data_IF_776623982777
#
_entry.id   IF_776623982777
#
_cell.length_a   1.000
_cell.length_b   1.000
_cell.length_c   1.000
_cell.angle_alpha   90.00
_cell.angle_beta   90.00
_cell.angle_gamma   90.00
#
_symmetry.space_group_name_H-M   'P 1'
#
loop_
_entity.id
_entity.type
_entity.pdbx_description
1 polymer ?
#
# COMPACT_ATOMS: atom_id res chain seq x y z
N UNK A 1 -32.00 16.39 -18.44
CA UNK A 1 -31.51 15.64 -17.14
C UNK A 1 -29.90 17.00 -17.39
N UNK A 2 -29.81 18.07 -16.41
CA UNK A 2 -28.79 18.38 -15.70
C UNK A 2 -27.57 18.01 -15.66
N UNK A 3 -26.62 18.02 -16.96
CA UNK A 3 -25.28 17.25 -15.82
C UNK A 3 -24.66 18.30 -14.72
N UNK A 4 -24.93 17.44 -13.83
CA UNK A 4 -24.03 18.12 -12.58
C UNK A 4 -22.56 18.62 -13.14
N UNK A 5 -21.97 19.56 -13.27
CA UNK A 5 -20.34 19.83 -13.41
C UNK A 5 -19.89 19.24 -12.19
N UNK A 6 -19.18 18.52 -12.54
CA UNK A 6 -18.39 18.01 -11.24
C UNK A 6 -17.63 18.37 -10.69
N UNK A 7 -18.28 18.96 -9.01
CA UNK A 7 -17.61 19.28 -8.26
C UNK A 7 -16.27 19.64 -8.09
N UNK A 8 -15.67 20.88 -7.96
CA UNK A 8 -14.46 20.56 -7.83
C UNK A 8 -13.85 20.00 -6.45
N UNK A 9 -12.88 19.27 -5.96
CA UNK A 9 -12.44 19.04 -5.14
C UNK A 9 -11.73 20.02 -4.24
N UNK A 10 -12.10 20.45 -3.10
CA UNK A 10 -11.42 21.65 -2.71
C UNK A 10 -10.43 21.07 -1.96
N UNK A 11 -8.88 21.30 -2.20
CA UNK A 11 -7.64 20.65 -1.24
C UNK A 11 -8.28 20.77 0.14
N UNK A 12 -8.09 22.44 0.42
CA UNK A 12 -8.38 22.50 1.92
C UNK A 12 -9.76 21.67 2.79
N UNK A 13 -10.83 21.57 2.36
CA UNK A 13 -11.34 20.98 2.68
C UNK A 13 -11.51 19.41 2.69
N UNK A 14 -10.54 18.77 2.15
CA UNK A 14 -9.75 16.91 2.04
C UNK A 14 -9.22 17.21 3.35
N UNK A 15 -8.35 18.17 4.09
CA UNK A 15 -7.77 18.45 5.23
C UNK A 15 -8.25 18.10 6.29
N UNK A 16 -9.80 18.83 6.29
CA UNK A 16 -10.37 18.66 7.27
C UNK A 16 -11.73 17.86 7.09
N UNK A 17 -11.65 16.92 6.28
CA UNK A 17 -12.41 15.94 6.04
C UNK A 17 -11.29 14.68 6.74
N UNK A 18 -10.03 14.95 6.48
CA UNK A 18 -8.82 13.91 7.18
C UNK A 18 -9.07 14.29 8.25
N UNK A 19 -9.18 15.19 9.06
CA UNK A 19 -9.40 15.74 10.71
C UNK A 19 -10.58 15.19 11.29
N UNK A 20 -11.48 14.33 10.64
CA UNK A 20 -12.37 14.10 11.13
C UNK A 20 -12.55 12.60 10.64
N UNK A 21 -11.52 11.71 10.53
CA UNK A 21 -11.93 10.27 10.15
C UNK A 21 -11.70 9.88 11.70
N UNK A 22 -12.52 8.44 11.43
CA UNK A 22 -12.46 7.96 12.67
C UNK A 22 -11.57 7.57 13.30
N UNK A 23 -10.07 7.12 13.00
CA UNK A 23 -9.12 6.77 12.91
C UNK A 23 -8.12 7.45 14.38
N UNK A 24 -8.68 8.93 13.65
CA UNK A 24 -8.75 9.86 14.63
C UNK A 24 -9.24 10.48 16.12
N UNK A 25 -10.08 9.77 16.27
CA UNK A 25 -11.29 10.04 17.55
C UNK A 25 -10.49 9.04 18.55
N UNK A 26 -9.59 8.08 18.49
CA UNK A 26 -8.65 7.58 19.18
C UNK A 26 -7.65 8.25 19.87
N UNK A 27 -7.66 9.02 21.34
CA UNK A 27 -6.57 9.35 22.13
C UNK A 27 -5.10 8.77 22.01
N UNK A 28 -4.49 8.77 20.96
CA UNK A 28 -2.84 8.72 21.04
C UNK A 28 -2.29 10.08 20.71
N UNK A 29 -0.63 9.56 21.39
CA UNK A 29 0.65 10.81 21.09
C UNK A 29 0.56 10.76 19.03
N UNK A 30 0.61 10.05 18.36
CA UNK A 30 0.41 9.76 16.76
C UNK A 30 -0.87 10.55 16.80
N UNK A 31 -1.78 10.22 17.25
CA UNK A 31 -2.92 11.04 16.66
C UNK A 31 -3.15 12.68 16.87
N UNK A 32 -2.54 12.84 18.53
CA UNK A 32 -2.59 14.38 18.81
C UNK A 32 -1.45 15.04 17.84
N UNK A 33 -0.46 14.51 17.64
CA UNK A 33 0.32 15.07 16.63
C UNK A 33 0.05 15.83 15.29
N UNK A 34 -0.78 14.34 14.54
CA UNK A 34 -1.45 14.16 12.90
C UNK A 34 -2.76 15.69 13.23
N UNK A 35 -3.57 15.92 14.06
CA UNK A 35 -4.40 16.25 14.57
C UNK A 35 -3.71 17.93 14.92
N UNK A 36 -2.61 17.91 15.43
CA UNK A 36 -1.60 19.31 15.91
C UNK A 36 -1.12 20.16 14.64
N UNK A 37 -1.00 18.74 13.43
CA UNK A 37 0.08 19.34 12.29
C UNK A 37 -1.40 19.61 11.58
N UNK A 38 -2.51 19.04 11.17
CA UNK A 38 -3.43 19.67 10.25
C UNK A 38 -3.91 21.20 11.10
N UNK A 39 -4.38 21.19 12.28
CA UNK A 39 -4.12 23.13 12.77
C UNK A 39 -3.63 23.90 12.52
N UNK A 40 -2.17 23.33 12.31
CA UNK A 40 -1.24 24.23 11.99
C UNK A 40 -1.06 24.82 10.40
N UNK A 41 -1.72 23.82 9.68
CA UNK A 41 -1.46 23.66 8.13
C UNK A 41 -3.20 24.88 7.55
N UNK A 42 -4.02 24.44 9.03
CA UNK A 42 -5.41 25.32 8.21
C UNK A 42 -5.54 26.36 8.85
N UNK A 43 -4.21 26.82 9.73
CA UNK A 43 -4.08 28.08 10.38
C UNK A 43 -3.47 29.11 9.39
N UNK A 44 -2.45 28.50 8.56
CA UNK A 44 -1.55 29.27 7.45
C UNK A 44 -2.57 30.24 6.63
N UNK A 45 -2.02 31.31 6.51
CA UNK A 45 -2.20 32.86 6.02
C UNK A 45 -1.33 33.41 4.92
N UNK A 46 -2.28 34.37 3.87
CA UNK A 46 -1.39 35.03 3.36
C UNK A 46 -0.90 34.10 2.19
N UNK A 47 0.82 34.15 1.90
CA UNK A 47 1.06 33.96 0.65
C UNK A 47 1.49 32.14 1.26
N UNK A 48 1.95 31.69 2.50
CA UNK A 48 2.19 30.59 2.88
C UNK A 48 0.86 29.40 2.65
N UNK A 49 -0.36 30.23 3.02
CA UNK A 49 -1.94 29.84 2.22
C UNK A 49 -1.87 28.70 1.08
N UNK A 50 -1.69 30.08 0.30
CA UNK A 50 -1.04 29.97 -1.10
C UNK A 50 -0.10 28.97 -2.07
N UNK A 51 0.94 29.08 -0.85
CA UNK A 51 1.85 28.09 -1.17
C UNK A 51 0.81 26.73 -1.06
N UNK A 52 0.78 26.49 -0.07
CA UNK A 52 -0.01 25.37 0.64
C UNK A 52 -1.20 25.16 -0.34
N UNK A 53 -1.87 25.38 -0.69
CA UNK A 53 -2.91 25.12 -1.80
C UNK A 53 -2.28 24.85 -3.17
N UNK A 54 -1.04 25.41 -3.34
CA UNK A 54 -0.64 25.12 -5.03
C UNK A 54 0.48 23.80 -4.94
N UNK A 55 0.92 23.60 -3.34
CA UNK A 55 0.92 21.94 -2.99
C UNK A 55 -0.17 21.03 -3.17
N UNK A 56 -0.91 21.25 -2.40
CA UNK A 56 -1.52 20.42 -2.13
C UNK A 56 -2.97 19.66 -3.86
N UNK A 57 -2.73 21.29 -4.28
CA UNK A 57 -2.94 20.66 -5.90
C UNK A 57 -2.63 20.27 -6.76
N UNK A 58 -1.10 20.11 -6.49
CA UNK A 58 0.04 19.18 -7.16
C UNK A 58 0.37 18.04 -6.84
N UNK A 59 -0.28 17.52 -5.59
CA UNK A 59 -0.80 16.56 -5.36
C UNK A 59 -1.85 15.70 -6.19
N UNK A 60 -2.97 16.24 -6.01
CA UNK A 60 -4.07 16.22 -6.75
C UNK A 60 -4.06 15.77 -7.93
N UNK A 61 -3.07 16.63 -8.68
CA UNK A 61 -3.05 16.19 -10.39
C UNK A 61 -2.00 15.41 -10.19
N UNK A 62 -1.16 14.76 -9.42
CA UNK A 62 -0.26 13.93 -9.59
C UNK A 62 -1.25 12.52 -9.76
N UNK A 63 -2.59 12.16 -8.41
CA UNK A 63 -3.29 11.23 -8.23
C UNK A 63 -4.13 11.15 -9.59
N UNK A 64 -4.62 12.03 -10.23
CA UNK A 64 -5.47 12.40 -11.69
C UNK A 64 -4.52 11.68 -12.11
N UNK A 65 -3.45 11.84 -12.55
CA UNK A 65 -2.13 11.49 -13.69
C UNK A 65 -2.18 9.62 -13.39
N UNK A 66 -2.50 8.96 -11.78
CA UNK A 66 -2.08 8.11 -11.66
C UNK A 66 -3.53 7.05 -11.91
N UNK A 67 -4.98 8.15 -12.05
CA UNK A 67 -5.70 7.35 -12.07
C UNK A 67 -5.95 7.10 -13.85
N UNK A 68 -4.85 8.04 -14.92
CA UNK A 68 -5.52 7.74 -16.23
C UNK A 68 -5.44 6.58 -16.85
N UNK A 69 -6.33 5.82 -17.52
CA UNK A 69 -6.33 4.49 -18.10
C UNK A 69 -4.85 3.94 -18.31
N UNK A 70 -3.54 5.27 -19.14
CA UNK A 70 -2.67 4.38 -19.53
C UNK A 70 -1.72 3.93 -18.32
N UNK A 71 -1.91 4.20 -16.87
CA UNK A 71 -1.37 4.22 -15.50
C UNK A 71 -1.91 3.42 -14.90
N UNK A 72 -3.50 2.84 -15.21
CA UNK A 72 -4.00 2.55 -14.39
C UNK A 72 -4.20 0.92 -14.28
N UNK A 73 -3.60 0.01 -15.23
CA UNK A 73 -2.97 -0.93 -15.28
C UNK A 73 -1.80 -0.86 -14.10
N UNK A 74 -0.90 0.16 -13.69
CA UNK A 74 -0.22 -0.41 -13.25
C UNK A 74 -0.39 0.46 -11.82
N UNK A 75 -1.50 0.87 -11.14
CA UNK A 75 -1.68 1.80 -10.47
C UNK A 75 -0.71 1.62 -8.75
N UNK A 76 -0.87 0.11 -8.39
CA UNK A 76 -0.27 -0.07 -7.40
C UNK A 76 1.27 0.48 -7.25
N UNK A 77 2.06 0.17 -8.20
CA UNK A 77 3.12 0.17 -8.81
C UNK A 77 3.56 1.89 -8.82
N UNK A 78 3.18 2.33 -9.89
CA UNK A 78 2.67 4.02 -9.95
C UNK A 78 1.97 4.98 -8.48
N UNK A 79 1.45 4.05 -7.99
CA UNK A 79 1.09 4.92 -6.49
C UNK A 79 1.76 4.40 -5.54
N UNK A 80 2.77 3.71 -5.39
CA UNK A 80 4.40 3.16 -4.60
C UNK A 80 4.80 3.97 -4.99
N UNK A 81 5.43 4.13 -6.09
CA UNK A 81 6.78 5.81 -6.51
C UNK A 81 6.07 6.67 -5.82
N UNK A 82 4.79 6.93 -6.25
CA UNK A 82 4.45 8.28 -5.82
C UNK A 82 4.63 8.52 -4.12
N UNK A 83 4.28 7.52 -3.88
CA UNK A 83 4.72 7.69 -1.90
C UNK A 83 6.10 7.90 -1.41
N UNK A 84 6.52 6.35 -1.91
CA UNK A 84 8.08 6.45 -1.95
C UNK A 84 9.39 7.66 -2.43
N UNK A 85 8.81 7.96 -3.56
CA UNK A 85 10.05 9.12 -3.80
C UNK A 85 9.39 10.48 -4.26
N UNK A 86 7.92 10.40 -4.97
CA UNK A 86 7.64 11.97 -5.64
C UNK A 86 7.53 12.40 -4.64
N UNK A 87 6.65 12.05 -3.51
CA UNK A 87 5.88 12.66 -2.38
C UNK A 87 6.57 13.19 -1.29
N UNK A 88 7.87 12.58 -0.96
CA UNK A 88 8.76 12.81 -0.18
C UNK A 88 9.94 14.28 -0.77
N UNK A 89 10.24 13.95 -2.10
CA UNK A 89 11.18 14.82 -2.68
C UNK A 89 10.02 16.18 -3.13
N UNK A 90 8.48 15.94 -2.86
CA UNK A 90 7.23 17.36 -3.31
C UNK A 90 7.39 17.92 -1.73
N UNK A 91 8.00 17.13 -0.68
CA UNK A 91 7.92 17.73 0.85
C UNK A 91 8.77 18.19 1.09
N UNK A 92 10.40 17.92 0.64
CA UNK A 92 11.76 17.90 0.80
C UNK A 92 11.84 19.87 -0.01
N UNK A 93 11.36 19.51 -0.74
CA UNK A 93 11.25 21.30 -1.50
C UNK A 93 10.69 22.28 -0.97
N UNK A 94 9.25 21.92 -0.24
CA UNK A 94 8.67 22.44 0.98
C UNK A 94 9.35 23.12 2.00
N UNK A 95 10.01 21.97 2.51
CA UNK A 95 10.75 22.02 3.79
C UNK A 95 12.08 22.83 3.35
N UNK A 96 12.93 22.96 2.06
CA UNK A 96 14.45 23.75 1.74
C UNK A 96 13.14 25.24 1.88
N UNK A 97 12.87 25.28 1.40
CA UNK A 97 12.09 26.77 1.07
C UNK A 97 11.27 27.26 2.00
N UNK A 98 11.35 26.71 3.16
CA UNK A 98 10.64 26.89 4.47
C UNK A 98 9.24 27.68 4.33
N UNK A 99 8.55 27.11 3.69
CA UNK A 99 7.35 27.05 2.89
C UNK A 99 5.98 27.02 3.87
N UNK A 100 5.90 25.62 4.72
CA UNK A 100 5.11 24.91 5.56
C UNK A 100 5.87 24.36 6.73
N UNK A 101 5.74 24.21 8.13
CA UNK A 101 6.39 23.90 8.99
C UNK A 101 6.58 22.35 8.71
N UNK A 102 8.17 22.47 9.13
CA UNK A 102 8.66 20.84 9.13
C UNK A 102 8.22 19.66 9.63
N UNK A 103 7.80 20.15 10.86
CA UNK A 103 6.71 18.88 11.76
C UNK A 103 5.48 18.67 10.85
N UNK A 104 5.23 19.29 9.83
CA UNK A 104 3.95 18.94 8.80
C UNK A 104 4.63 18.45 8.09
N UNK A 105 5.37 18.39 7.44
CA UNK A 105 5.94 17.71 6.32
C UNK A 105 6.28 16.37 6.42
N UNK A 106 7.24 16.15 7.86
CA UNK A 106 7.35 15.27 8.30
C UNK A 106 6.61 14.21 8.74
N UNK A 107 5.32 14.45 8.64
CA UNK A 107 4.21 14.11 8.95
C UNK A 107 3.49 13.28 8.25
N UNK A 108 4.35 11.87 7.99
CA UNK A 108 3.83 10.74 7.15
C UNK A 108 2.72 10.48 7.26
N UNK A 109 1.67 10.20 8.51
CA UNK A 109 0.47 9.82 8.27
C UNK A 109 -0.63 11.07 8.37
N UNK A 110 -0.60 12.32 8.20
CA UNK A 110 -1.23 13.05 7.76
C UNK A 110 -1.28 12.89 5.97
N UNK A 111 0.00 13.00 5.38
CA UNK A 111 -0.12 12.83 4.25
C UNK A 111 -0.17 11.80 3.44
N UNK A 112 -0.30 10.83 4.38
CA UNK A 112 -0.82 9.24 3.68
C UNK A 112 -2.65 9.04 3.86
N UNK A 113 -3.18 9.92 4.57
CA UNK A 113 -4.92 10.05 4.90
C UNK A 113 -5.08 11.05 3.80
N UNK A 114 -4.43 11.92 3.66
CA UNK A 114 -4.33 13.50 2.75
C UNK A 114 -5.00 12.48 1.54
N UNK A 115 -3.86 11.74 0.63
CA UNK A 115 -3.95 11.19 -0.33
C UNK A 115 -4.80 9.99 -0.49
N UNK A 116 -4.88 9.34 0.34
CA UNK A 116 -6.19 7.96 0.46
C UNK A 116 -7.85 8.96 0.51
N UNK A 117 -7.76 10.02 0.65
CA UNK A 117 -8.90 11.00 0.63
C UNK A 117 -9.14 11.84 -0.79
N UNK A 118 -8.05 11.89 -1.13
CA UNK A 118 -8.24 12.39 -2.85
C UNK A 118 -8.46 11.32 -3.56
N UNK A 119 -7.80 10.11 -3.28
CA UNK A 119 -7.86 9.10 -4.44
C UNK A 119 -9.31 8.63 -4.14
N UNK A 120 -9.88 9.31 -2.65
CA UNK A 120 -11.26 8.33 -2.72
C UNK A 120 -12.35 8.63 -3.29
N UNK A 121 -12.52 10.31 -3.65
CA UNK A 121 -13.16 10.48 -3.88
C UNK A 121 -12.79 11.18 -5.95
N UNK A 122 -11.83 10.84 -6.45
CA UNK A 122 -11.28 11.21 -7.39
C UNK A 122 -11.64 9.44 -8.40
N UNK A 123 -11.82 8.43 -7.52
CA UNK A 123 -12.45 7.29 -7.55
C UNK A 123 -13.76 7.41 -7.82
N UNK A 124 -14.11 8.35 -7.02
CA UNK A 124 -15.63 7.98 -6.84
C UNK A 124 -16.55 8.62 -7.79
N UNK A 125 -15.67 9.79 -8.37
CA UNK A 125 -15.76 10.55 -9.59
C UNK A 125 -15.68 9.94 -11.16
N UNK A 126 -15.03 9.43 -10.96
CA UNK A 126 -14.56 8.64 -12.00
C UNK A 126 -15.12 7.31 -12.25
N UNK A 127 -16.28 7.48 -13.20
CA UNK A 127 -17.20 6.33 -13.88
C UNK A 127 -16.33 4.85 -14.28
N UNK A 128 -14.92 5.01 -13.72
CA UNK A 128 -14.25 3.96 -14.08
C UNK A 128 -15.28 2.34 -13.61
N UNK A 129 -15.80 2.15 -14.78
CA UNK A 129 -16.87 0.67 -14.62
C UNK A 129 -16.31 -0.36 -13.47
N UNK A 130 -17.36 -0.21 -12.67
CA UNK A 130 -17.54 -0.94 -11.35
C UNK A 130 -17.13 -2.06 -11.29
N UNK A 131 -16.78 -2.67 -12.35
CA UNK A 131 -16.56 -4.21 -12.58
C UNK A 131 -14.89 -4.42 -12.16
N UNK A 132 -14.17 -3.17 -12.24
CA UNK A 132 -13.14 -2.88 -11.69
C UNK A 132 -12.13 -2.20 -11.09
N UNK A 133 -12.87 -1.67 -9.88
CA UNK A 133 -12.60 -0.83 -8.93
C UNK A 133 -11.09 -1.37 -8.49
N UNK A 134 -9.72 -0.76 -8.52
CA UNK A 134 -8.63 -1.34 -7.83
C UNK A 134 -8.54 -1.35 -6.29
N UNK A 135 -8.46 -2.13 -6.00
CA UNK A 135 -7.98 -2.07 -4.48
C UNK A 135 -6.96 -1.47 -3.98
N UNK A 136 -7.14 -0.09 -3.77
CA UNK A 136 -6.06 0.66 -2.72
C UNK A 136 -6.14 0.00 -1.14
N UNK A 137 -4.67 -0.17 -0.59
CA UNK A 137 -4.92 -0.42 0.45
C UNK A 137 -4.59 0.05 1.34
N UNK A 138 -5.13 0.39 2.59
CA UNK A 138 -5.15 1.50 3.29
C UNK A 138 -3.57 1.56 3.96
N UNK A 139 -3.02 2.23 4.28
CA UNK A 139 -1.64 2.20 5.71
C UNK A 139 -2.04 0.98 6.18
N UNK A 140 -2.93 0.81 7.04
CA UNK A 140 -3.42 -0.12 8.35
C UNK A 140 -3.28 -1.87 7.49
N UNK A 141 -3.84 -1.93 6.15
CA UNK A 141 -3.78 -2.85 5.24
C UNK A 141 -2.48 -2.92 5.16
N UNK A 142 -1.54 -2.34 4.62
CA UNK A 142 -0.04 -2.38 4.11
C UNK A 142 0.92 -2.46 5.35
N UNK A 143 0.77 -2.19 6.71
CA UNK A 143 1.27 -2.50 7.87
C UNK A 143 0.71 -4.21 7.78
N UNK A 144 -0.14 -4.58 7.82
CA UNK A 144 -0.72 -5.99 7.61
C UNK A 144 -0.22 -7.15 6.82
N UNK A 145 0.09 -6.45 5.42
CA UNK A 145 0.75 -6.92 4.51
C UNK A 145 1.90 -7.09 4.50
N UNK A 146 2.89 -6.27 4.89
CA UNK A 146 4.72 -6.37 5.61
C UNK A 146 4.80 -7.48 6.27
N UNK A 147 3.60 -7.24 7.44
CA UNK A 147 3.94 -8.18 8.49
C UNK A 147 3.62 -9.49 8.44
N UNK A 148 2.76 -9.94 7.54
CA UNK A 148 2.44 -11.39 6.86
C UNK A 148 3.47 -11.79 6.47
N UNK A 149 3.81 -10.72 5.48
CA UNK A 149 4.68 -11.10 4.41
C UNK A 149 6.05 -11.98 4.40
N UNK A 150 6.74 -10.87 5.96
CA UNK A 150 7.69 -11.77 6.77
C UNK A 150 7.53 -12.79 7.50
N UNK A 151 6.07 -12.95 7.58
CA UNK A 151 6.33 -14.30 8.54
C UNK A 151 6.24 -15.72 7.63
N UNK A 152 5.46 -15.32 6.36
CA UNK A 152 5.60 -15.78 4.68
C UNK A 152 6.61 -16.47 4.28
N UNK A 153 7.47 -15.56 4.25
CA UNK A 153 9.34 -15.37 3.75
C UNK A 153 9.77 -16.40 4.96
N UNK A 154 9.62 -16.71 6.04
CA UNK A 154 10.61 -16.66 7.78
C UNK A 154 9.91 -18.63 7.30
N UNK A 155 8.61 -19.34 7.43
CA UNK A 155 8.33 -19.89 7.01
C UNK A 155 8.37 -20.81 6.35
N UNK A 156 8.66 -20.50 5.15
CA UNK A 156 9.36 -20.92 3.76
C UNK A 156 10.76 -21.04 3.91
N UNK A 157 11.57 -20.19 4.08
CA UNK A 157 12.89 -20.52 4.63
C UNK A 157 13.40 -21.87 5.63
N UNK A 158 12.29 -22.02 6.37
CA UNK A 158 12.63 -23.03 7.59
C UNK A 158 12.10 -24.83 6.54
N UNK A 159 11.00 -24.71 5.52
CA UNK A 159 10.59 -25.58 5.18
C UNK A 159 11.56 -26.01 3.96
N UNK A 160 12.34 -25.17 3.56
CA UNK A 160 13.13 -24.97 2.62
C UNK A 160 14.86 -24.68 2.88
N UNK A 161 15.25 -25.12 3.70
CA UNK A 161 16.46 -24.63 5.01
C UNK A 161 17.72 -25.73 4.06
N UNK A 162 17.31 -26.56 3.48
CA UNK A 162 18.31 -27.58 2.55
C UNK A 162 18.52 -27.32 1.25
N UNK A 163 17.36 -26.53 0.79
CA UNK A 163 17.56 -25.92 -0.52
C UNK A 163 18.31 -25.27 -1.01
N UNK A 164 19.42 -24.82 -0.84
CA UNK A 164 20.33 -23.30 -0.93
C UNK A 164 19.58 -22.11 -1.82
N UNK A 165 19.10 -23.06 -3.20
CA UNK A 165 18.62 -21.92 -4.04
C UNK A 165 17.43 -21.13 -3.82
N UNK A 166 16.58 -22.50 -3.39
CA UNK A 166 14.95 -21.62 -2.77
C UNK A 166 15.49 -20.35 -1.57
N UNK A 167 16.62 -20.79 -0.52
CA UNK A 167 16.54 -20.22 0.65
C UNK A 167 17.56 -19.05 0.64
N UNK A 168 18.18 -18.40 -0.82
CA UNK A 168 19.01 -17.17 -1.23
C UNK A 168 18.27 -16.66 -2.04
N UNK A 169 16.58 -17.03 -2.93
CA UNK A 169 15.80 -16.21 -3.51
C UNK A 169 15.05 -15.64 -2.14
N UNK A 170 14.44 -16.64 -0.75
CA UNK A 170 13.64 -15.96 0.18
C UNK A 170 14.49 -14.80 1.15
N UNK A 171 16.32 -15.24 1.21
CA UNK A 171 16.75 -14.86 2.15
C UNK A 171 16.99 -13.19 0.92
N UNK A 172 17.07 -12.83 -0.02
CA UNK A 172 16.89 -11.64 -0.91
C UNK A 172 15.36 -10.72 -0.79
N UNK A 173 14.62 -12.06 -0.41
CA UNK A 173 13.01 -11.34 -0.25
C UNK A 173 13.20 -9.98 1.45
N UNK A 174 14.24 -10.30 1.68
CA UNK A 174 14.22 -10.06 3.28
C UNK A 174 15.58 -9.02 2.88
N UNK A 175 15.10 -7.91 4.19
CA UNK A 175 16.76 -6.86 4.80
C UNK A 175 17.47 -7.54 5.55
N UNK A 176 18.67 -7.70 4.73
CA UNK A 176 19.67 -8.00 5.63
C UNK A 176 20.07 -7.51 6.93
N UNK A 177 20.69 -8.12 7.99
CA UNK A 177 20.60 -6.90 9.03
C UNK A 177 21.41 -5.82 9.11
N UNK A 178 22.28 -5.87 8.19
CA UNK A 178 23.38 -4.26 7.82
C UNK A 178 22.54 -3.86 7.36
N UNK A 179 21.57 -4.02 5.93
CA UNK A 179 20.94 -3.10 5.53
C UNK A 179 20.31 -2.35 5.31
N UNK A 180 19.19 -2.55 7.12
CA UNK A 180 18.99 -1.39 8.05
C UNK A 180 19.58 0.02 8.40
N UNK A 181 19.60 0.52 6.42
CA UNK A 181 20.10 2.31 6.47
C UNK A 181 18.77 3.12 6.53
N UNK A 182 18.88 4.27 7.17
CA UNK A 182 18.35 5.14 8.28
C UNK A 182 17.49 5.83 6.85
N UNK A 183 17.49 5.38 5.68
CA UNK A 183 16.77 6.19 4.64
C UNK A 183 15.11 5.90 4.31
N UNK A 184 14.79 4.53 4.20
CA UNK A 184 13.41 4.43 4.21
C UNK A 184 12.29 5.23 4.68
N UNK A 185 11.48 5.80 4.49
CA UNK A 185 11.11 6.80 5.10
C UNK A 185 9.53 5.99 5.42
N UNK A 186 9.26 4.95 4.40
CA UNK A 186 7.95 4.25 4.71
C UNK A 186 7.48 4.11 6.17
N UNK A 187 6.52 4.51 6.41
CA UNK A 187 6.17 4.30 8.05
C UNK A 187 5.34 2.89 8.54
N UNK A 188 5.55 2.23 7.27
CA UNK A 188 5.18 0.92 7.36
C UNK A 188 6.35 0.06 8.00
N UNK A 189 7.23 0.32 7.74
CA UNK A 189 8.70 -0.53 8.01
C UNK A 189 8.75 0.00 9.25
N UNK A 190 8.24 1.70 9.69
CA UNK A 190 8.63 2.18 11.15
C UNK A 190 7.29 1.25 11.99
N UNK A 191 6.53 1.22 11.78
CA UNK A 191 5.49 0.34 12.52
C UNK A 191 6.03 -0.96 12.99
N UNK A 192 6.25 -1.71 11.40
CA UNK A 192 7.34 -3.05 12.45
C UNK A 192 8.30 -2.99 13.11
N UNK A 193 9.17 -2.00 12.68
CA UNK A 193 10.74 -1.51 13.88
C UNK A 193 9.72 -1.20 15.14
N UNK A 194 9.17 -0.30 15.30
CA UNK A 194 8.32 -0.37 16.53
C UNK A 194 7.47 -1.37 17.44
N UNK A 195 7.07 -2.41 16.92
CA UNK A 195 6.15 -3.17 16.77
C UNK A 195 6.98 -4.94 17.15
N UNK A 196 8.12 -4.50 16.50
CA UNK A 196 9.25 -6.15 16.35
C UNK A 196 9.42 -6.18 18.45
N UNK A 197 9.76 -7.50 18.70
CA UNK A 197 10.07 -8.05 19.52
C UNK A 197 11.35 -8.66 19.74
N UNK A 198 12.11 -9.24 18.47
CA UNK A 198 13.06 -9.82 18.33
C UNK A 198 13.12 -10.88 17.50
N UNK A 199 11.49 -10.85 16.65
CA UNK A 199 11.19 -11.69 15.98
C UNK A 199 11.06 -11.87 14.99
N UNK A 200 10.58 -10.72 14.09
CA UNK A 200 10.31 -10.28 12.92
C UNK A 200 10.96 -10.55 11.85
N UNK A 201 10.50 -10.97 10.86
CA UNK A 201 11.54 -10.64 9.57
C UNK A 201 10.96 -9.21 8.41
N UNK A 202 11.57 -8.12 7.97
CA UNK A 202 11.40 -7.25 7.42
C UNK A 202 11.79 -7.83 6.19
N UNK A 203 10.38 -7.81 5.09
CA UNK A 203 10.55 -7.73 3.74
C UNK A 203 10.87 -6.40 3.23
N UNK A 204 11.59 -6.59 1.82
CA UNK A 204 12.20 -5.35 1.11
C UNK A 204 11.18 -4.87 0.70
N UNK A 205 11.65 -3.34 0.16
CA UNK A 205 10.13 -2.76 -0.33
C UNK A 205 9.72 -3.76 -2.01
N UNK A 206 10.79 -3.73 -2.63
CA UNK A 206 10.26 -5.07 -4.00
C UNK A 206 9.58 -6.59 -3.62
N UNK A 207 9.94 -7.09 -2.25
CA UNK A 207 9.87 -8.12 -1.87
C UNK A 207 7.94 -7.60 -1.09
N UNK A 208 7.97 -6.36 -0.70
CA UNK A 208 6.18 -5.46 -0.31
C UNK A 208 5.80 -6.10 -1.20
N UNK A 209 6.31 -5.05 -2.81
CA UNK A 209 5.07 -4.84 -4.17
C UNK A 209 4.93 -6.40 -4.31
N UNK A 210 5.25 -7.56 -4.18
CA UNK A 210 5.39 -9.01 -4.94
C UNK A 210 4.10 -8.89 -4.03
N UNK A 211 3.73 -8.72 -2.59
CA UNK A 211 2.80 -9.31 -1.76
C UNK A 211 1.71 -8.65 -2.03
N UNK A 212 2.10 -7.33 -1.99
CA UNK A 212 0.78 -6.18 -2.48
C UNK A 212 -0.06 -6.84 -3.45
N UNK A 213 0.56 -7.57 -4.89
CA UNK A 213 0.11 -7.89 -6.28
C UNK A 213 -1.08 -9.18 -5.70
N UNK A 214 -0.29 -9.96 -4.61
CA UNK A 214 -0.86 -11.22 -4.55
C UNK A 214 -2.11 -10.73 -3.96
N UNK A 215 -1.93 -9.94 -2.56
CA UNK A 215 -3.19 -9.75 -1.55
C UNK A 215 -4.51 -9.14 -2.70
N UNK A 216 -4.38 -8.14 -3.70
CA UNK A 216 -5.35 -7.91 -4.31
C UNK A 216 -5.59 -8.73 -5.16
N UNK A 217 -4.62 -9.69 -6.10
CA UNK A 217 -5.26 -10.73 -6.65
C UNK A 217 -6.14 -11.40 -5.77
N UNK A 218 -5.53 -12.52 -4.82
CA UNK A 218 -6.48 -12.80 -3.83
C UNK A 218 -7.71 -12.34 -3.31
N UNK A 219 -7.48 -11.21 -3.27
CA UNK A 219 -8.96 -10.44 -2.45
C UNK A 219 -9.98 -10.68 -3.69
N UNK A 220 -9.49 -10.31 -5.12
CA UNK A 220 -10.45 -10.29 -6.25
C UNK A 220 -11.21 -11.64 -6.07
N UNK A 221 -9.98 -12.58 -6.70
CA UNK A 221 -10.85 -13.76 -6.57
C UNK A 221 -11.60 -14.50 -5.66
N UNK A 222 -11.39 -13.78 -4.36
CA UNK A 222 -11.90 -14.80 -3.43
C UNK A 222 -13.72 -13.80 -3.11
N UNK A 223 -13.64 -12.44 -3.75
CA UNK A 223 -14.71 -11.88 -3.86
C UNK A 223 -15.59 -12.25 -5.03
N UNK A 224 -14.99 -13.02 -6.31
CA UNK A 224 -15.84 -13.72 -7.36
C UNK A 224 -16.07 -15.06 -6.59
N UNK A 225 -15.92 -15.62 -5.67
CA UNK A 225 -15.99 -17.02 -4.95
C UNK A 225 -15.18 -17.81 -5.83
N UNK A 226 -14.20 -17.66 -6.35
CA UNK A 226 -13.29 -18.74 -6.80
C UNK A 226 -12.58 -20.23 -5.83
N UNK A 227 -12.79 -21.15 -6.53
CA UNK A 227 -12.10 -22.16 -5.76
C UNK A 227 -10.71 -21.87 -5.17
N UNK A 228 -10.82 -22.39 -3.56
CA UNK A 228 -9.34 -21.46 -3.51
C UNK A 228 -8.13 -22.07 -3.65
N UNK A 229 -7.79 -23.57 -4.17
CA UNK A 229 -6.90 -24.36 -4.91
C UNK A 229 -6.79 -24.20 -6.05
N UNK A 230 -7.57 -22.72 -6.54
CA UNK A 230 -7.36 -22.63 -8.16
C UNK A 230 -6.87 -21.02 -8.11
N UNK A 231 -7.13 -20.32 -6.55
CA UNK A 231 -6.30 -19.19 -6.47
C UNK A 231 -5.13 -18.96 -7.11
N UNK A 232 -4.14 -20.19 -6.09
CA UNK A 232 -3.27 -20.19 -6.48
C UNK A 232 -1.74 -20.17 -7.69
N UNK A 233 -2.85 -21.04 -8.64
CA UNK A 233 -2.27 -21.92 -9.93
C UNK A 233 -2.91 -19.98 -10.82
N UNK A 234 -3.85 -19.66 -10.50
CA UNK A 234 -4.17 -18.43 -11.40
C UNK A 234 -3.60 -17.37 -10.91
N UNK A 235 -2.80 -16.91 -9.91
CA UNK A 235 -1.79 -15.99 -9.76
C UNK A 235 -0.50 -16.10 -10.23
N UNK A 236 -0.06 -17.65 -10.27
CA UNK A 236 1.24 -17.38 -10.39
C UNK A 236 1.16 -17.87 -12.72
N UNK A 237 -0.45 -17.23 -12.90
CA UNK A 237 0.29 -16.86 -14.24
C UNK A 237 -0.69 -15.52 -14.28
N UNK A 238 -0.93 -14.35 -13.20
CA UNK A 238 -0.83 -13.32 -13.25
C UNK A 238 0.05 -12.36 -13.58
N UNK A 239 -0.17 -11.18 -14.78
CA UNK A 239 1.42 -10.56 -15.24
C UNK A 239 2.15 -9.94 -14.66
N UNK A 240 0.67 -9.05 -13.15
CA UNK A 240 1.73 -7.88 -12.48
C UNK A 240 2.49 -8.78 -11.61
N UNK A 241 2.02 -10.21 -11.06
CA UNK A 241 2.49 -10.87 -9.77
C UNK A 241 3.93 -11.67 -10.83
N UNK A 242 4.01 -11.67 -11.77
CA UNK A 242 5.14 -12.68 -12.69
C UNK A 242 6.10 -11.24 -13.10
N UNK A 243 5.73 -10.44 -12.93
CA UNK A 243 6.52 -9.19 -13.54
C UNK A 243 7.17 -8.53 -12.27
N UNK A 244 6.42 -8.33 -11.27
CA UNK A 244 7.28 -8.32 -9.64
C UNK A 244 8.23 -9.38 -9.33
N UNK A 245 7.60 -10.93 -9.72
CA UNK A 245 8.60 -12.06 -9.62
C UNK A 245 9.77 -11.92 -10.20
N UNK A 246 9.55 -11.45 -11.73
CA UNK A 246 11.35 -11.61 -12.15
C UNK A 246 12.39 -11.00 -11.64
N UNK A 247 11.12 -9.41 -11.21
CA UNK A 247 12.65 -8.38 -10.49
C UNK A 247 12.74 -9.30 -9.05
N UNK A 248 11.89 -9.69 -8.65
CA UNK A 248 12.80 -10.27 -7.15
C UNK A 248 13.77 -11.48 -7.62
N UNK A 249 13.91 -11.85 -8.53
CA UNK A 249 15.07 -13.37 -9.01
C UNK A 249 15.79 -12.80 -9.90
N UNK A 250 16.43 -11.46 -10.01
CA UNK A 250 16.98 -10.82 -11.34
C UNK A 250 18.27 -12.17 -11.91
N UNK A 251 18.93 -13.21 -10.40
CA UNK A 251 20.12 -13.89 -10.63
C UNK A 251 19.64 -15.23 -10.95
N UNK A 252 18.90 -15.23 -11.38
CA UNK A 252 18.19 -16.88 -11.33
C UNK A 252 17.38 -17.20 -12.51
N UNK A 253 17.80 -17.87 -13.32
CA UNK A 253 16.57 -18.38 -14.54
C UNK A 253 15.83 -18.89 -14.19
N UNK A 254 14.96 -18.21 -14.68
CA UNK A 254 13.15 -18.34 -14.45
C UNK A 254 13.07 -20.11 -14.97
N UNK A 255 13.44 -20.66 -13.95
CA UNK A 255 13.00 -22.22 -13.94
C UNK A 255 11.60 -22.69 -13.58
N UNK A 256 11.48 -23.82 -13.53
CA UNK A 256 10.16 -24.58 -13.13
C UNK A 256 10.26 -24.47 -11.49
N UNK A 257 11.80 -24.65 -10.94
CA UNK A 257 11.91 -24.55 -9.64
C UNK A 257 11.62 -22.72 -9.09
N UNK A 258 11.70 -21.77 -9.96
CA UNK A 258 11.26 -20.64 -9.00
C UNK A 258 9.78 -20.63 -9.29
N UNK A 259 8.73 -20.69 -10.10
CA UNK A 259 7.88 -21.11 -10.83
C UNK A 259 7.15 -21.75 -9.28
N UNK A 260 7.64 -22.90 -8.81
CA UNK A 260 7.62 -23.32 -7.63
C UNK A 260 7.36 -22.69 -6.21
N UNK A 261 8.91 -22.01 -6.18
CA UNK A 261 8.76 -21.35 -5.49
C UNK A 261 7.64 -20.31 -4.93
N UNK A 262 7.21 -19.57 -5.49
CA UNK A 262 6.57 -18.87 -6.45
C UNK A 262 4.98 -19.38 -6.04
N UNK A 263 4.45 -20.16 -6.31
CA UNK A 263 3.52 -21.11 -5.85
C UNK A 263 3.55 -21.08 -4.74
N UNK A 264 4.41 -21.68 -3.81
CA UNK A 264 4.79 -22.04 -2.71
C UNK A 264 4.18 -20.40 -1.72
N UNK A 265 4.78 -19.17 -2.07
CA UNK A 265 4.52 -18.23 -1.39
C UNK A 265 3.36 -17.84 -1.48
N UNK A 266 2.78 -17.56 -2.77
CA UNK A 266 1.28 -17.58 -3.24
C UNK A 266 0.48 -18.69 -2.25
N UNK A 267 0.71 -19.85 -2.37
CA UNK A 267 -0.35 -20.72 -1.26
C UNK A 267 0.06 -20.50 0.15
N UNK A 268 1.18 -20.01 0.69
CA UNK A 268 1.16 -19.84 2.50
C UNK A 268 0.38 -18.25 2.80
N UNK A 269 0.65 -17.64 1.96
CA UNK A 269 -0.28 -16.24 1.48
C UNK A 269 -2.16 -16.61 1.49
N UNK A 270 -2.31 -16.84 0.61
CA UNK A 270 -3.72 -17.38 0.81
C UNK A 270 -3.78 -18.49 1.57
N UNK A 271 -3.35 -18.81 2.59
CA UNK A 271 -3.52 -19.96 3.20
C UNK A 271 -4.05 -19.15 4.42
N UNK A 272 -3.01 -18.02 5.46
CA UNK A 272 -3.07 -16.80 6.15
C UNK A 272 -4.09 -15.98 5.81
N UNK A 273 -4.20 -15.00 4.70
CA UNK A 273 -4.97 -14.28 4.30
C UNK A 273 -6.07 -14.67 3.62
N UNK A 274 -6.66 -15.99 2.91
CA UNK A 274 -8.13 -16.55 2.58
C UNK A 274 -8.84 -17.21 3.92
N UNK A 275 -8.35 -17.59 5.03
CA UNK A 275 -8.85 -17.51 6.13
C UNK A 275 -9.51 -16.63 6.58
N UNK A 276 -8.37 -15.33 6.68
CA UNK A 276 -8.99 -14.39 7.59
C UNK A 276 -10.16 -13.35 6.38
N UNK A 277 -9.78 -13.20 5.44
CA UNK A 277 -10.92 -13.00 4.35
C UNK A 277 -12.49 -13.51 4.61
N UNK A 278 -12.23 -15.33 4.02
CA UNK A 278 -13.28 -15.74 4.49
C UNK A 278 -14.17 -15.79 5.80
N UNK A 279 -13.39 -15.29 6.83
CA UNK A 279 -14.26 -14.65 8.01
C UNK A 279 -14.50 -13.63 8.06
N UNK A 280 -14.55 -12.71 7.20
CA UNK A 280 -14.94 -11.24 7.00
C UNK A 280 -16.24 -11.16 6.64
N UNK A 281 -16.63 -12.43 5.84
CA UNK A 281 -18.49 -12.72 5.09
C UNK A 281 -18.37 -12.49 3.74
N UNK A 282 -16.80 -12.31 2.66
CA UNK A 282 -16.70 -12.08 1.77
C UNK A 282 -17.49 -13.69 1.08
N UNK A 283 -17.25 -14.63 1.86
CA UNK A 283 -17.86 -16.13 1.49
C UNK A 283 -19.08 -16.85 2.07
N UNK A 284 -19.74 -15.44 2.88
CA UNK A 284 -20.84 -16.23 3.81
C UNK A 284 -22.08 -15.48 2.81
N UNK A 285 -22.44 -15.98 1.96
CA UNK A 285 -24.01 -16.42 1.04
C UNK A 285 -24.78 -17.43 1.12
N UNK A 286 -23.98 -18.97 1.53
CA UNK A 286 -24.75 -20.15 1.40
C UNK A 286 -24.54 -21.43 2.34
N UNK A 287 -25.18 -20.54 3.48
CA UNK A 287 -25.58 -21.77 4.28
C UNK A 287 -26.33 -21.77 5.79
N UNK A 288 -27.70 -21.19 4.57
CA UNK A 288 -28.72 -21.47 4.90
C UNK A 288 -29.68 -23.30 4.74
N UNK A 289 -29.62 -23.78 5.57
CA UNK A 289 -30.05 -25.18 5.35
C UNK A 289 -31.27 -24.90 4.97
N UNK A 290 -31.56 -25.93 3.78
CA UNK A 290 -32.95 -26.22 3.30
C UNK A 290 -32.95 -28.08 4.28
#
# INVERSE_FOLDING_TARGET
MASRQPEEINALLILDEVRTMEEFKVDTTVTKGVLSNIKMLMQLEGDDKKKLESFLLGIKNKIKELLLPTNFMKFHQNFHEFRSEILPNMLSELMDRQEIPNCCCDDYILWQCYIEKILEKELAVSKVSILAKPRVLTHVEQNAVRYVAGSVVRKLITKYRHNTIFKECLDALLFQKSDVTVDSQDSSEDWLKATDRGGLKYVTDLGFELFVEVEIFTYQQLSNKENVEEIHKLACKNEDILRVWSECVIDIEETEEMMQLLYDIVREWVKIRGHSMANYGIGRAQTKKM
#
